data_IF_296917494830
#
_entry.id   IF_296917494830
#
_cell.length_a   1.000
_cell.length_b   1.000
_cell.length_c   1.000
_cell.angle_alpha   90.00
_cell.angle_beta   90.00
_cell.angle_gamma   90.00
#
_symmetry.space_group_name_H-M   'P 1'
#
loop_
_entity.id
_entity.type
_entity.pdbx_description
1 polymer ?
#
# COMPACT_ATOMS: atom_id res chain seq x y z
N UNK A 1 -6.90 26.33 2.31
CA UNK A 1 -7.21 25.23 1.06
C UNK A 1 -8.12 25.88 -0.10
N UNK A 2 -8.64 24.78 -1.27
CA UNK A 2 -9.59 25.52 -2.21
C UNK A 2 -10.66 25.41 -1.46
N UNK A 3 -10.96 24.25 -1.46
CA UNK A 3 -12.27 23.76 -0.73
C UNK A 3 -12.67 25.01 0.56
N UNK A 4 -11.94 25.19 1.45
CA UNK A 4 -12.73 26.64 2.35
C UNK A 4 -13.13 27.59 1.73
N UNK A 5 -12.07 28.09 0.75
CA UNK A 5 -12.13 29.39 -0.60
C UNK A 5 -13.75 29.30 -0.96
N UNK A 6 -13.80 28.24 -1.52
CA UNK A 6 -15.38 28.44 -2.29
C UNK A 6 -16.63 27.82 -1.10
N UNK A 7 -16.36 27.05 -0.09
CA UNK A 7 -17.42 26.62 0.25
C UNK A 7 -17.72 27.44 1.91
N UNK A 8 -16.64 28.93 2.43
CA UNK A 8 -17.29 29.25 3.22
C UNK A 8 -18.16 30.57 3.16
N UNK A 9 -19.30 30.18 3.18
CA UNK A 9 -20.62 30.91 2.84
C UNK A 9 -21.50 31.40 4.48
N UNK A 10 -22.33 32.66 4.45
CA UNK A 10 -22.69 33.36 5.36
C UNK A 10 -23.54 32.38 6.17
N UNK A 11 -24.15 31.36 5.43
CA UNK A 11 -25.07 30.76 6.04
C UNK A 11 -24.32 28.58 6.28
N UNK A 12 -23.67 28.63 5.66
CA UNK A 12 -22.54 27.01 5.74
C UNK A 12 -22.23 27.31 7.71
N UNK A 13 -22.73 26.46 8.71
CA UNK A 13 -22.09 26.36 9.41
C UNK A 13 -20.11 25.33 9.43
N UNK A 14 -19.71 26.32 10.51
CA UNK A 14 -18.11 25.93 10.55
C UNK A 14 -18.38 24.17 10.87
N UNK A 15 -19.22 23.50 11.54
CA UNK A 15 -19.18 21.97 11.63
C UNK A 15 -19.62 21.60 10.14
N UNK A 16 -20.20 22.17 9.64
CA UNK A 16 -20.45 21.42 8.01
C UNK A 16 -19.74 21.54 7.45
N UNK A 17 -19.51 22.69 7.22
CA UNK A 17 -18.09 22.95 6.74
C UNK A 17 -16.88 21.98 6.64
N UNK A 18 -16.43 21.90 8.28
CA UNK A 18 -15.52 20.85 8.73
C UNK A 18 -15.88 19.15 7.88
N UNK A 19 -17.32 18.57 8.26
CA UNK A 19 -17.41 17.42 8.38
C UNK A 19 -17.40 17.25 6.56
N UNK A 20 -17.79 17.98 5.97
CA UNK A 20 -17.80 18.03 4.55
C UNK A 20 -16.26 17.87 3.70
N UNK A 21 -15.58 18.69 4.67
CA UNK A 21 -14.08 18.47 3.85
C UNK A 21 -13.32 17.30 4.43
N UNK A 22 -13.57 16.67 5.50
CA UNK A 22 -13.19 15.44 5.97
C UNK A 22 -14.05 14.28 5.55
N UNK A 23 -14.57 14.48 4.50
CA UNK A 23 -15.41 13.09 3.87
C UNK A 23 -15.25 13.25 2.20
N UNK A 24 -15.24 14.64 1.84
CA UNK A 24 -13.93 14.77 0.52
C UNK A 24 -12.65 14.03 0.75
N UNK A 25 -11.98 14.93 1.67
CA UNK A 25 -10.32 14.24 2.02
C UNK A 25 -10.12 12.79 1.68
N UNK A 26 -11.57 12.22 2.89
CA UNK A 26 -11.81 11.01 3.00
C UNK A 26 -11.92 9.71 1.74
N UNK A 27 -12.66 10.31 1.16
CA UNK A 27 -12.82 9.87 -0.51
C UNK A 27 -11.87 9.62 -1.72
N UNK A 28 -10.86 10.97 -1.41
CA UNK A 28 -9.84 11.05 -2.43
C UNK A 28 -8.72 10.25 -1.71
N UNK A 29 -8.40 10.02 -0.84
CA UNK A 29 -7.63 8.93 0.10
C UNK A 29 -7.95 7.62 -0.29
N UNK A 30 -9.72 7.43 0.14
CA UNK A 30 -9.85 6.17 -0.03
C UNK A 30 -9.99 5.18 -1.56
N UNK A 31 -9.76 5.88 -2.76
CA UNK A 31 -10.02 6.21 -3.88
C UNK A 31 -8.54 6.04 -4.70
N UNK A 32 -7.72 6.91 -4.29
CA UNK A 32 -6.01 6.72 -4.57
C UNK A 32 -5.39 5.42 -3.85
N UNK A 33 -6.20 5.15 -2.60
CA UNK A 33 -5.34 4.11 -2.03
C UNK A 33 -5.52 2.74 -2.43
N UNK A 34 -7.04 2.81 -2.73
CA UNK A 34 -7.46 1.32 -3.67
C UNK A 34 -6.77 0.97 -5.15
N UNK A 35 -6.77 2.16 -5.78
CA UNK A 35 -5.85 2.17 -7.02
C UNK A 35 -4.46 1.67 -7.17
N UNK A 36 -3.58 2.43 -5.93
CA UNK A 36 -2.16 1.73 -5.72
C UNK A 36 -2.03 0.02 -5.28
N UNK A 37 -3.06 -0.42 -4.33
CA UNK A 37 -3.64 -1.06 -3.67
C UNK A 37 -3.47 -2.53 -4.54
N UNK A 38 -4.21 -2.09 -5.91
CA UNK A 38 -4.49 -2.81 -7.22
C UNK A 38 -3.47 -3.22 -8.31
N UNK A 39 -2.83 -1.65 -7.90
CA UNK A 39 -1.50 -1.95 -8.56
C UNK A 39 0.01 -2.63 -7.92
N UNK A 40 0.03 -2.20 -7.27
CA UNK A 40 0.65 -3.52 -6.37
C UNK A 40 0.74 -4.88 -5.98
N UNK A 41 -0.86 -5.04 -6.33
CA UNK A 41 -1.12 -6.87 -6.07
C UNK A 41 -0.94 -7.28 -7.59
N UNK A 42 -1.24 -6.37 -8.60
CA UNK A 42 -0.93 -6.66 -10.17
C UNK A 42 1.17 -7.16 -10.58
N UNK A 43 1.88 -5.76 -9.50
CA UNK A 43 2.93 -6.31 -9.65
C UNK A 43 3.60 -7.74 -8.52
N UNK A 44 2.93 -7.91 -7.82
CA UNK A 44 3.54 -8.65 -6.57
C UNK A 44 2.87 -10.38 -7.62
N UNK A 45 1.89 -10.19 -8.47
CA UNK A 45 1.47 -11.25 -8.84
C UNK A 45 2.29 -11.60 -10.05
N UNK A 46 2.88 -10.53 -10.39
CA UNK A 46 3.73 -10.75 -11.90
C UNK A 46 5.32 -11.16 -11.24
N UNK A 47 5.81 -10.67 -10.62
CA UNK A 47 7.18 -11.12 -10.12
C UNK A 47 6.82 -12.33 -9.31
N UNK A 48 5.66 -12.73 -8.83
CA UNK A 48 5.75 -14.70 -7.90
C UNK A 48 5.36 -15.43 -9.54
N UNK A 49 4.82 -14.47 -10.64
CA UNK A 49 4.71 -15.88 -11.93
C UNK A 49 6.08 -15.84 -12.46
N UNK A 50 6.78 -14.70 -12.52
CA UNK A 50 7.92 -14.86 -12.94
C UNK A 50 9.21 -15.82 -12.35
N UNK A 51 9.02 -15.99 -10.88
CA UNK A 51 9.63 -16.49 -10.08
C UNK A 51 9.34 -17.94 -9.76
N UNK A 52 7.87 -18.45 -10.42
CA UNK A 52 7.60 -19.59 -10.79
C UNK A 52 8.16 -20.70 -12.23
N UNK A 53 7.97 -18.97 -13.04
CA UNK A 53 8.51 -19.45 -14.34
C UNK A 53 10.25 -19.78 -14.73
N UNK A 54 10.94 -19.36 -13.97
CA UNK A 54 12.39 -19.67 -14.05
C UNK A 54 12.94 -20.89 -13.01
N UNK A 55 11.68 -21.13 -11.90
CA UNK A 55 11.93 -22.03 -11.09
C UNK A 55 12.17 -23.47 -12.18
N UNK A 56 11.04 -23.36 -12.84
CA UNK A 56 10.47 -24.38 -14.03
C UNK A 56 11.50 -24.61 -14.84
N UNK A 57 12.00 -23.33 -15.14
CA UNK A 57 13.42 -23.65 -16.48
C UNK A 57 14.65 -24.28 -16.21
N UNK A 58 14.50 -23.55 -14.45
CA UNK A 58 16.39 -24.04 -13.58
C UNK A 58 15.62 -25.40 -13.34
N UNK A 59 14.78 -26.07 -12.89
CA UNK A 59 14.41 -27.55 -13.42
C UNK A 59 15.31 -28.56 -14.44
N UNK A 60 14.50 -27.56 -15.59
CA UNK A 60 14.92 -28.67 -16.95
C UNK A 60 16.06 -28.21 -17.10
N UNK A 61 17.26 -26.86 -16.86
CA UNK A 61 18.53 -26.44 -16.88
C UNK A 61 19.39 -26.16 -16.41
N UNK A 62 19.36 -27.54 -15.22
CA UNK A 62 20.22 -26.54 -13.64
C UNK A 62 21.30 -26.09 -13.87
N UNK A 63 22.08 -25.96 -14.86
CA UNK A 63 23.55 -25.50 -14.81
C UNK A 63 23.33 -24.16 -15.26
N UNK A 64 21.82 -23.54 -15.60
CA UNK A 64 22.22 -22.17 -16.58
C UNK A 64 22.32 -20.98 -15.42
N UNK A 65 23.44 -20.48 -15.46
CA UNK A 65 24.11 -19.30 -14.65
C UNK A 65 22.95 -17.82 -14.76
N UNK A 66 22.65 -17.46 -15.61
CA UNK A 66 21.73 -16.79 -16.06
C UNK A 66 20.67 -16.76 -15.63
N UNK A 67 19.52 -18.11 -15.50
CA UNK A 67 18.41 -18.44 -14.82
C UNK A 67 18.66 -18.33 -13.17
N UNK A 68 19.78 -18.44 -12.42
CA UNK A 68 20.05 -18.90 -11.30
C UNK A 68 19.60 -17.05 -11.32
N UNK A 69 20.80 -16.20 -11.77
CA UNK A 69 21.06 -15.08 -11.16
C UNK A 69 19.44 -14.27 -11.71
N UNK A 70 18.50 -14.40 -12.64
CA UNK A 70 17.27 -14.00 -12.65
C UNK A 70 16.48 -14.22 -11.27
N UNK A 71 16.50 -15.72 -11.22
CA UNK A 71 15.54 -16.20 -10.10
C UNK A 71 16.02 -15.09 -8.65
N UNK A 72 17.40 -15.28 -8.29
CA UNK A 72 18.02 -14.65 -7.15
C UNK A 72 17.30 -13.27 -6.79
N UNK A 73 17.17 -12.02 -8.48
CA UNK A 73 16.78 -10.89 -8.39
C UNK A 73 15.59 -10.82 -8.33
N UNK A 74 14.74 -11.77 -8.52
CA UNK A 74 13.03 -11.63 -9.07
C UNK A 74 12.92 -11.85 -7.42
N UNK A 75 13.35 -12.96 -6.38
CA UNK A 75 13.02 -12.90 -5.44
C UNK A 75 13.54 -11.89 -4.36
N UNK A 76 14.80 -11.03 -4.42
CA UNK A 76 15.00 -10.00 -3.83
C UNK A 76 13.98 -8.81 -4.16
N UNK A 77 13.42 -8.72 -5.05
CA UNK A 77 12.36 -7.73 -5.48
C UNK A 77 10.89 -7.69 -4.75
N UNK A 78 10.83 -9.44 -4.74
CA UNK A 78 9.19 -9.53 -3.64
C UNK A 78 9.95 -9.16 -2.56
N UNK A 79 10.98 -10.11 -1.89
CA UNK A 79 11.13 -9.47 -0.73
C UNK A 79 11.29 -7.80 -0.40
N UNK A 80 11.90 -7.34 -0.98
CA UNK A 80 11.66 -5.75 -0.52
C UNK A 80 9.94 -5.03 -0.30
N UNK A 81 9.30 -5.68 -1.40
CA UNK A 81 7.73 -5.25 -1.30
C UNK A 81 6.95 -5.66 -0.32
N UNK A 82 7.52 -7.11 0.05
CA UNK A 82 7.18 -7.52 1.69
C UNK A 82 7.54 -7.13 2.96
N UNK A 83 8.52 -6.54 3.04
CA UNK A 83 9.52 -5.75 3.89
C UNK A 83 9.01 -4.11 4.05
N UNK A 84 8.72 -3.56 3.17
CA UNK A 84 7.48 -2.42 2.78
C UNK A 84 6.43 -2.54 3.42
N UNK A 85 5.79 -3.62 3.32
CA UNK A 85 4.18 -3.71 3.45
C UNK A 85 4.48 -4.37 5.23
N UNK A 86 5.46 -4.91 5.64
CA UNK A 86 5.89 -4.97 6.89
C UNK A 86 6.14 -4.10 7.88
N UNK A 87 6.91 -3.18 7.42
CA UNK A 87 7.07 -1.91 7.97
C UNK A 87 5.86 -1.00 7.93
N UNK A 88 5.12 -0.67 7.27
CA UNK A 88 3.54 -0.23 7.36
C UNK A 88 2.72 -0.84 8.59
N UNK A 89 2.96 -2.36 8.62
CA UNK A 89 1.59 -2.87 9.11
C UNK A 89 2.47 -2.50 10.35
N UNK A 90 3.69 -2.37 11.22
CA UNK A 90 4.37 -2.37 12.12
C UNK A 90 4.52 -0.80 12.64
N UNK A 91 3.98 0.32 11.69
CA UNK A 91 3.69 1.90 12.29
C UNK A 91 2.15 1.43 12.27
N UNK A 92 1.19 0.97 11.76
CA UNK A 92 -0.24 1.15 12.09
C UNK A 92 -0.62 0.21 13.68
N UNK A 93 0.06 -1.25 13.65
CA UNK A 93 0.56 -1.65 15.09
C UNK A 93 0.38 -0.74 16.35
N UNK A 94 1.68 -0.21 15.94
CA UNK A 94 2.27 1.32 17.25
C UNK A 94 1.39 2.43 17.16
N UNK A 95 0.80 2.59 15.95
CA UNK A 95 -0.71 3.81 16.23
C UNK A 95 -1.58 3.39 16.78
N UNK A 96 -1.88 1.78 16.80
CA UNK A 96 -2.97 1.20 17.04
C UNK A 96 -3.03 1.44 19.02
N UNK A 97 -1.85 0.68 19.48
CA UNK A 97 -1.27 0.67 20.56
C UNK A 97 -1.52 2.00 21.28
N UNK A 98 -0.49 2.61 20.99
CA UNK A 98 -1.10 4.13 21.31
C UNK A 98 -2.24 4.83 21.58
N UNK A 99 -3.01 4.83 20.51
CA UNK A 99 -4.38 4.80 20.98
C UNK A 99 -5.69 3.83 22.06
N UNK A 100 -4.83 2.62 22.47
CA UNK A 100 -5.56 2.05 23.19
C UNK A 100 -5.16 1.95 24.29
N UNK A 101 -3.29 2.24 24.63
CA UNK A 101 -2.65 2.11 25.66
C UNK A 101 -3.22 3.04 27.28
N UNK A 102 -4.08 4.05 26.99
CA UNK A 102 -4.47 4.63 28.15
C UNK A 102 -5.96 4.79 28.29
N UNK A 103 -6.50 3.68 27.48
CA UNK A 103 -8.05 3.85 27.75
C UNK A 103 -8.36 3.48 28.60
N UNK A 104 -9.38 3.89 29.48
CA UNK A 104 -9.75 3.22 31.40
C UNK A 104 -10.81 2.29 30.33
N UNK A 105 -10.80 0.68 31.07
CA UNK A 105 -12.09 -0.29 30.47
C UNK A 105 -13.30 -0.18 30.69
#
# INVERSE_FOLDING_TARGET
TFFFKENDRKHTSLQNLWDTMKTVSREIIISYTAKRNKEKFELLNKIQKTIQKLERELQEKPQNNKIKEQLIISRHELNIEEQEEMTKNLRMTRQNFFEHANKPG
#
